data_IF_849664766919
#
_entry.id   IF_849664766919
#
_cell.length_a   1.000
_cell.length_b   1.000
_cell.length_c   1.000
_cell.angle_alpha   90.00
_cell.angle_beta   90.00
_cell.angle_gamma   90.00
#
_symmetry.space_group_name_H-M   'P 1'
#
loop_
_entity.id
_entity.type
_entity.pdbx_description
1 polymer ?
#
# COMPACT_ATOMS: atom_id res chain seq x y z
N UNK A 1 -29.03 2.48 -15.89
CA UNK A 1 -27.99 3.25 -15.11
C UNK A 1 -26.84 2.44 -15.11
N UNK A 2 -25.51 2.97 -16.00
CA UNK A 2 -24.36 3.13 -16.21
C UNK A 2 -23.36 2.54 -15.17
N UNK A 3 -22.94 1.14 -15.40
CA UNK A 3 -22.05 0.49 -14.25
C UNK A 3 -20.78 1.12 -14.79
N UNK A 4 -20.01 2.16 -13.69
CA UNK A 4 -18.72 2.50 -13.43
C UNK A 4 -18.16 1.59 -13.44
N UNK A 5 -17.57 0.60 -13.78
CA UNK A 5 -16.45 -0.31 -13.29
C UNK A 5 -15.42 0.92 -13.35
N UNK A 6 -14.43 0.88 -12.44
CA UNK A 6 -13.29 1.17 -11.94
C UNK A 6 -11.83 0.44 -12.68
N UNK A 7 -11.73 0.34 -13.75
CA UNK A 7 -10.68 -0.59 -14.31
C UNK A 7 -9.39 -0.84 -13.25
N UNK A 8 -9.54 -1.62 -12.58
CA UNK A 8 -8.51 -2.66 -12.26
C UNK A 8 -7.60 -2.62 -13.34
N UNK A 9 -6.17 -1.63 -13.46
CA UNK A 9 -5.27 -2.65 -14.51
C UNK A 9 -4.68 -3.42 -13.89
N UNK A 10 -5.16 -4.84 -14.89
CA UNK A 10 -4.32 -5.91 -14.02
C UNK A 10 -3.72 -5.87 -15.08
N UNK A 11 -2.13 -6.12 -14.73
CA UNK A 11 -0.91 -6.01 -15.00
C UNK A 11 -0.34 -7.42 -15.33
N UNK A 12 -0.92 -8.03 -16.30
CA UNK A 12 -0.44 -9.76 -16.34
C UNK A 12 0.78 -9.19 -17.66
N UNK A 13 1.80 -9.68 -16.48
CA UNK A 13 3.01 -10.60 -17.35
C UNK A 13 3.13 -11.90 -18.09
N UNK A 14 3.66 -12.10 -18.75
CA UNK A 14 3.70 -13.13 -19.54
C UNK A 14 3.56 -13.56 -20.99
N UNK A 15 4.19 -13.31 -22.02
CA UNK A 15 4.07 -14.13 -23.54
C UNK A 15 5.52 -13.86 -23.61
N UNK A 16 6.27 -14.20 -23.83
CA UNK A 16 7.18 -14.62 -24.82
C UNK A 16 6.59 -16.05 -25.65
N UNK A 17 6.80 -16.04 -27.17
CA UNK A 17 8.17 -16.37 -27.63
C UNK A 17 8.52 -16.08 -28.72
N UNK A 18 9.78 -16.59 -29.59
CA UNK A 18 9.92 -17.04 -30.58
C UNK A 18 11.20 -15.98 -31.58
N UNK A 19 12.19 -16.18 -31.34
CA UNK A 19 13.59 -16.73 -32.06
C UNK A 19 13.31 -15.99 -33.42
N UNK A 20 14.43 -15.07 -34.27
CA UNK A 20 15.64 -15.65 -34.60
C UNK A 20 16.45 -14.62 -35.18
N UNK A 21 17.60 -14.93 -35.92
CA UNK A 21 18.94 -14.18 -36.18
C UNK A 21 19.72 -13.12 -35.34
N UNK A 22 21.27 -13.76 -35.04
CA UNK A 22 21.87 -14.22 -35.88
C UNK A 22 23.07 -13.60 -36.80
N UNK A 23 23.98 -13.49 -36.36
CA UNK A 23 25.91 -12.97 -37.22
C UNK A 23 26.04 -12.90 -35.75
N UNK A 24 27.09 -13.60 -35.42
CA UNK A 24 28.95 -13.68 -35.61
C UNK A 24 29.68 -12.73 -35.71
N UNK A 25 30.46 -12.50 -34.86
CA UNK A 25 31.99 -12.04 -34.74
C UNK A 25 32.69 -12.46 -33.60
N UNK A 26 33.18 -13.58 -33.09
CA UNK A 26 34.58 -13.21 -33.50
C UNK A 26 35.75 -13.26 -32.34
N UNK A 27 36.02 -14.52 -31.28
CA UNK A 27 37.63 -14.16 -30.65
C UNK A 27 37.68 -13.76 -29.31
N UNK A 28 38.51 -14.49 -28.70
CA UNK A 28 39.73 -14.20 -28.04
C UNK A 28 39.16 -14.19 -26.36
N UNK A 29 39.47 -15.27 -26.15
CA UNK A 29 40.29 -15.53 -24.56
C UNK A 29 41.77 -15.40 -25.12
N UNK A 30 42.90 -14.77 -23.93
CA UNK A 30 42.87 -15.49 -22.78
C UNK A 30 43.73 -15.17 -21.09
N UNK A 31 43.31 -15.62 -20.53
CA UNK A 31 44.49 -15.87 -19.26
C UNK A 31 45.23 -14.85 -18.25
N UNK A 32 45.17 -14.93 -16.85
CA UNK A 32 45.24 -14.72 -15.83
C UNK A 32 47.28 -14.31 -15.83
N UNK A 33 48.36 -14.12 -14.90
CA UNK A 33 47.73 -15.00 -13.02
C UNK A 33 47.84 -14.07 -11.72
N UNK A 34 47.85 -14.13 -11.05
CA UNK A 34 48.31 -13.89 -9.39
C UNK A 34 49.66 -13.39 -9.34
N UNK A 35 49.32 -12.39 -8.18
CA UNK A 35 50.62 -11.58 -7.51
C UNK A 35 50.00 -12.56 -5.84
N UNK A 36 51.43 -12.83 -5.65
CA UNK A 36 51.41 -13.48 -4.22
C UNK A 36 52.42 -12.95 -3.51
N UNK A 37 52.42 -13.05 -1.83
CA UNK A 37 53.21 -12.87 -0.79
C UNK A 37 52.96 -11.69 -0.66
N UNK A 38 53.47 -11.37 0.60
CA UNK A 38 54.25 -12.00 2.43
C UNK A 38 53.55 -10.80 3.33
N UNK A 39 53.60 -12.08 4.57
CA UNK A 39 53.52 -12.09 6.04
C UNK A 39 54.87 -11.11 6.71
N UNK A 40 53.91 -10.70 7.83
CA UNK A 40 55.26 -10.34 9.17
C UNK A 40 54.80 -8.82 9.78
N UNK A 41 54.12 -8.88 10.81
CA UNK A 41 54.26 -7.97 11.95
C UNK A 41 53.92 -8.05 13.41
N UNK A 42 54.47 -9.26 13.99
CA UNK A 42 54.07 -9.85 15.08
C UNK A 42 54.46 -8.32 16.27
N UNK A 43 53.30 -8.55 17.34
CA UNK A 43 53.66 -8.11 19.06
C UNK A 43 51.74 -7.67 19.55
N UNK A 44 51.66 -8.07 20.14
CA UNK A 44 52.18 -8.68 21.42
C UNK A 44 50.86 -9.07 22.37
N UNK A 45 51.22 -9.79 23.48
CA UNK A 45 49.99 -10.25 24.57
C UNK A 45 50.08 -9.21 25.72
N UNK A 46 48.56 -8.73 26.19
CA UNK A 46 48.92 -8.33 26.90
C UNK A 46 47.17 -8.17 27.62
N UNK A 47 47.01 -9.11 28.09
CA UNK A 47 45.75 -9.37 29.13
C UNK A 47 45.67 -7.94 30.05
N UNK A 48 44.79 -6.97 30.01
CA UNK A 48 44.13 -6.80 31.34
C UNK A 48 42.71 -7.38 31.18
N UNK A 49 41.89 -8.34 32.05
CA UNK A 49 40.63 -8.32 32.33
C UNK A 49 39.98 -7.12 33.49
N UNK A 50 39.79 -6.59 33.02
CA UNK A 50 39.07 -5.85 33.98
C UNK A 50 37.30 -5.97 33.37
N UNK A 51 36.41 -6.48 34.17
CA UNK A 51 35.25 -7.13 33.96
C UNK A 51 34.14 -6.01 34.54
N UNK A 52 34.36 -4.65 33.99
CA UNK A 52 32.56 -4.34 34.08
C UNK A 52 31.78 -4.27 33.15
N UNK A 53 30.84 -5.28 32.93
CA UNK A 53 29.66 -5.85 32.13
C UNK A 53 28.65 -4.61 32.59
N UNK A 54 28.58 -3.12 31.91
CA UNK A 54 27.35 -2.24 32.04
C UNK A 54 26.60 -2.99 30.68
N UNK A 55 25.13 -2.98 31.47
CA UNK A 55 24.30 -3.83 30.51
C UNK A 55 24.37 -2.72 29.43
N UNK A 56 24.43 -3.13 28.01
CA UNK A 56 24.29 -1.72 27.23
C UNK A 56 23.15 -2.11 26.70
N UNK A 57 21.99 -1.22 27.35
CA UNK A 57 20.45 -0.41 26.98
C UNK A 57 20.54 -0.68 25.46
N UNK A 58 20.07 -1.06 24.73
CA UNK A 58 19.75 -0.88 23.47
C UNK A 58 19.27 0.84 23.30
N UNK A 59 20.63 0.95 22.92
CA UNK A 59 20.15 3.00 22.74
C UNK A 59 19.01 3.14 21.26
N UNK A 60 17.86 3.52 21.77
CA UNK A 60 17.02 3.84 20.90
C UNK A 60 17.15 4.66 19.58
N UNK A 61 18.70 5.18 19.15
CA UNK A 61 18.57 5.83 18.43
C UNK A 61 19.14 5.02 16.13
N UNK A 62 19.27 4.08 16.89
CA UNK A 62 19.95 3.45 15.57
C UNK A 62 18.78 3.37 13.98
N UNK A 63 17.50 4.06 14.05
CA UNK A 63 16.85 4.29 12.75
C UNK A 63 17.03 5.62 12.91
N UNK A 64 17.81 5.47 11.90
CA UNK A 64 17.78 7.12 10.65
C UNK A 64 16.38 7.28 10.70
N UNK A 65 16.07 8.37 11.04
CA UNK A 65 15.02 9.49 10.86
C UNK A 65 14.10 9.18 9.46
N UNK A 66 13.37 8.20 9.19
CA UNK A 66 12.66 7.82 8.01
C UNK A 66 12.08 9.47 7.69
N UNK A 67 12.99 10.19 6.70
CA UNK A 67 12.27 11.42 6.05
C UNK A 67 11.28 10.89 5.10
N UNK A 68 10.22 10.77 5.98
CA UNK A 68 8.88 10.63 4.38
C UNK A 68 8.84 11.92 3.89
N UNK A 69 8.72 11.66 2.66
CA UNK A 69 8.42 12.86 1.73
C UNK A 69 7.29 13.39 1.81
N UNK A 70 7.07 14.39 1.76
CA UNK A 70 5.88 15.51 2.43
C UNK A 70 4.53 14.88 1.10
N UNK A 71 5.14 14.28 0.23
CA UNK A 71 3.79 13.85 -0.97
C UNK A 71 3.35 11.87 0.53
N UNK A 72 4.32 11.25 0.49
CA UNK A 72 3.96 10.28 1.25
C UNK A 72 2.90 10.33 2.64
N UNK A 73 3.51 11.67 3.34
CA UNK A 73 2.79 12.09 4.84
C UNK A 73 1.30 12.63 4.12
N UNK A 74 1.64 13.10 2.86
CA UNK A 74 0.02 13.85 2.50
C UNK A 74 -0.98 12.33 2.38
N UNK A 75 -0.54 11.35 1.60
CA UNK A 75 -1.14 10.28 0.91
C UNK A 75 -1.48 9.60 2.29
N UNK A 76 -0.48 9.38 3.39
CA UNK A 76 -1.01 8.72 4.55
C UNK A 76 -2.53 9.29 5.30
N UNK A 77 -2.23 10.54 5.09
CA UNK A 77 -3.50 11.25 5.66
C UNK A 77 -4.22 11.01 4.74
N UNK A 78 -4.47 11.23 3.68
CA UNK A 78 -6.04 11.27 2.93
C UNK A 78 -6.04 9.72 3.03
N UNK A 79 -5.47 9.04 3.21
CA UNK A 79 -5.98 7.20 2.95
C UNK A 79 -6.56 6.90 4.35
N UNK A 80 -6.15 7.56 5.67
CA UNK A 80 -6.62 7.12 6.80
C UNK A 80 -7.68 7.99 6.92
N UNK A 81 -8.04 8.87 6.47
CA UNK A 81 -9.41 9.59 7.09
C UNK A 81 -10.48 9.35 6.22
N UNK A 82 -9.99 8.97 4.51
CA UNK A 82 -10.94 7.70 3.56
C UNK A 82 -11.43 6.67 4.44
N UNK A 83 -10.48 5.98 4.77
CA UNK A 83 -10.86 4.85 5.39
C UNK A 83 -11.73 5.07 6.84
N UNK A 84 -11.47 5.92 7.57
CA UNK A 84 -11.97 6.26 9.24
C UNK A 84 -13.60 6.69 8.75
N UNK A 85 -13.61 7.03 6.91
CA UNK A 85 -14.82 7.90 7.01
C UNK A 85 -15.66 6.70 6.00
N UNK A 86 -15.48 5.47 5.51
CA UNK A 86 -15.93 4.01 5.07
C UNK A 86 -16.29 3.46 6.61
N UNK A 87 -15.20 3.42 7.50
CA UNK A 87 -16.02 3.13 8.48
C UNK A 87 -17.09 3.30 9.36
N UNK A 88 -17.13 5.05 9.46
CA UNK A 88 -18.46 5.73 9.20
C UNK A 88 -19.68 5.31 8.78
N UNK A 89 -19.58 5.41 8.03
CA UNK A 89 -20.41 4.70 6.60
C UNK A 89 -21.07 3.92 7.12
N UNK A 90 -20.29 2.34 7.32
CA UNK A 90 -20.29 1.04 7.58
C UNK A 90 -21.30 1.13 9.05
N UNK A 91 -20.99 1.75 9.58
CA UNK A 91 -21.63 2.28 10.89
C UNK A 91 -22.94 2.45 11.04
N UNK A 92 -22.96 3.39 9.72
CA UNK A 92 -24.52 4.20 9.59
C UNK A 92 -25.52 3.53 8.65
N UNK A 93 -24.83 2.48 8.37
CA UNK A 93 -25.57 1.94 6.90
C UNK A 93 -26.09 0.23 8.34
N UNK A 94 -25.51 -0.03 9.21
CA UNK A 94 -25.62 -1.40 10.16
C UNK A 94 -26.80 -0.54 10.58
N UNK A 95 -26.55 0.65 11.61
CA UNK A 95 -27.76 1.28 12.28
C UNK A 95 -29.21 1.47 11.75
N UNK A 96 -29.06 1.31 10.11
CA UNK A 96 -30.58 1.32 9.72
C UNK A 96 -31.53 0.06 9.77
N UNK A 97 -32.46 0.59 10.49
CA UNK A 97 -33.59 -0.61 11.09
C UNK A 97 -33.52 -1.28 10.02
N UNK A 98 -34.40 -2.53 10.33
CA UNK A 98 -34.66 -3.78 9.15
C UNK A 98 -36.37 -2.98 8.33
N UNK A 99 -36.59 -3.21 7.11
CA UNK A 99 -37.56 -3.39 6.22
C UNK A 99 -38.90 -2.96 7.38
N UNK A 100 -39.42 -2.37 7.71
CA UNK A 100 -40.98 -2.59 8.01
C UNK A 100 -41.88 -3.16 7.27
N UNK A 101 -42.44 -4.71 7.83
CA UNK A 101 -43.37 -5.35 6.73
C UNK A 101 -45.08 -4.78 6.75
N UNK A 102 -45.15 -3.41 7.70
CA UNK A 102 -46.66 -3.41 7.98
C UNK A 102 -47.08 -1.91 8.32
N UNK A 103 -46.10 -1.36 8.05
CA UNK A 103 -46.27 0.05 8.10
C UNK A 103 -45.56 1.07 6.81
N UNK A 104 -46.42 1.65 5.63
CA UNK A 104 -45.79 2.17 4.82
C UNK A 104 -45.77 3.54 4.81
N UNK A 105 -45.91 4.62 6.16
CA UNK A 105 -45.32 5.68 6.28
C UNK A 105 -43.74 5.61 6.66
N UNK A 106 -43.73 4.11 7.63
CA UNK A 106 -42.24 4.07 8.12
C UNK A 106 -41.39 3.22 7.29
N UNK A 107 -41.95 2.98 6.10
CA UNK A 107 -40.91 2.07 4.70
C UNK A 107 -40.40 3.61 4.17
N UNK A 108 -41.38 4.59 3.85
CA UNK A 108 -41.38 5.73 3.18
C UNK A 108 -40.15 6.42 3.81
N UNK A 109 -40.09 6.59 5.16
CA UNK A 109 -39.09 7.38 5.80
C UNK A 109 -37.73 6.75 5.67
N UNK A 110 -37.63 5.32 5.89
CA UNK A 110 -36.39 4.16 5.88
C UNK A 110 -36.19 4.49 4.11
N UNK A 111 -36.63 4.44 3.36
CA UNK A 111 -36.37 4.66 1.82
C UNK A 111 -35.85 6.22 1.78
N UNK A 112 -36.30 7.16 2.52
CA UNK A 112 -35.95 8.27 2.10
C UNK A 112 -34.56 8.63 2.92
N UNK A 113 -34.42 8.01 4.05
CA UNK A 113 -33.08 8.18 4.51
C UNK A 113 -32.30 7.54 4.11
N UNK A 114 -32.15 6.29 3.29
CA UNK A 114 -31.37 5.37 3.02
C UNK A 114 -31.57 5.96 1.38
N UNK A 115 -32.07 6.96 0.82
CA UNK A 115 -31.26 7.44 -0.72
C UNK A 115 -30.76 8.66 -0.47
N UNK A 116 -30.94 9.41 0.77
CA UNK A 116 -30.40 10.22 1.20
C UNK A 116 -28.30 9.77 1.28
N UNK A 117 -28.51 8.68 2.06
CA UNK A 117 -27.20 7.96 2.23
C UNK A 117 -26.78 7.37 0.78
N UNK A 118 -27.59 7.13 -0.42
CA UNK A 118 -27.00 6.49 -1.15
C UNK A 118 -26.53 7.90 -2.19
N UNK A 119 -26.87 9.27 -2.28
CA UNK A 119 -26.65 10.19 -2.97
C UNK A 119 -25.43 10.63 -2.21
N UNK A 120 -25.35 10.85 -1.12
CA UNK A 120 -23.77 11.17 -0.22
C UNK A 120 -22.96 9.99 -0.70
N UNK A 121 -22.72 8.54 -0.61
CA UNK A 121 -21.88 7.60 -0.61
C UNK A 121 -21.65 7.93 -2.09
N UNK A 122 -22.66 8.03 -3.25
CA UNK A 122 -21.86 8.78 -4.68
C UNK A 122 -21.17 10.03 -4.68
N UNK A 123 -21.41 11.21 -3.68
CA UNK A 123 -20.90 12.37 -4.03
C UNK A 123 -19.40 12.01 -3.39
N UNK A 124 -19.01 10.86 -2.48
CA UNK A 124 -17.80 10.96 -2.07
C UNK A 124 -17.16 9.62 -2.75
N UNK A 125 -18.01 9.17 -3.51
CA UNK A 125 -17.09 7.84 -4.24
C UNK A 125 -15.98 8.87 -4.94
N UNK A 126 -15.74 9.77 -5.55
CA UNK A 126 -14.99 10.39 -6.00
C UNK A 126 -13.17 10.76 -5.23
N UNK A 127 -13.24 10.61 -3.70
CA UNK A 127 -12.79 10.89 -3.24
C UNK A 127 -11.98 9.62 -2.77
N UNK A 128 -12.35 8.48 -2.78
CA UNK A 128 -11.62 7.43 -2.58
C UNK A 128 -10.99 6.92 -3.89
N UNK A 129 -11.53 7.62 -5.83
CA UNK A 129 -10.84 7.22 -6.49
C UNK A 129 -9.36 8.18 -6.17
N UNK A 130 -9.24 9.13 -5.63
CA UNK A 130 -8.36 10.37 -6.10
C UNK A 130 -7.36 9.44 -4.99
N UNK A 131 -7.80 9.15 -3.66
CA UNK A 131 -6.58 8.64 -2.69
C UNK A 131 -6.00 7.29 -3.37
N UNK A 132 -6.74 5.92 -4.17
CA UNK A 132 -6.12 5.40 -4.94
C UNK A 132 -4.97 5.92 -6.28
N UNK A 133 -5.50 6.99 -6.97
CA UNK A 133 -4.79 7.40 -7.93
C UNK A 133 -3.03 7.95 -7.47
N UNK A 134 -3.44 8.91 -6.04
CA UNK A 134 -2.14 9.25 -5.12
C UNK A 134 -1.29 8.01 -4.81
N UNK A 135 -1.76 6.77 -4.73
CA UNK A 135 -1.38 5.33 -4.26
C UNK A 135 -0.56 5.20 -5.00
N UNK A 136 -1.05 5.28 -6.52
CA UNK A 136 -0.46 4.89 -8.05
C UNK A 136 0.35 5.51 -8.34
N UNK A 137 0.53 6.49 -8.08
CA UNK A 137 1.68 7.33 -8.19
C UNK A 137 2.77 7.83 -7.78
N UNK A 138 2.85 7.45 -6.29
CA UNK A 138 3.31 7.30 -5.39
C UNK A 138 4.42 6.10 -5.67
N UNK A 139 3.59 4.95 -5.81
CA UNK A 139 3.78 3.49 -6.51
C UNK A 139 4.76 3.96 -7.93
N UNK A 140 4.68 4.95 -8.61
CA UNK A 140 5.43 4.70 -10.01
C UNK A 140 6.24 5.92 -9.97
N UNK A 141 6.24 6.49 -9.36
CA UNK A 141 7.55 7.75 -9.06
C UNK A 141 8.72 7.24 -8.79
N UNK A 142 9.97 7.59 -9.74
CA UNK A 142 10.98 7.42 -9.86
C UNK A 142 11.61 8.36 -8.92
N UNK A 143 10.82 9.37 -8.82
CA UNK A 143 11.81 10.37 -8.02
C UNK A 143 11.74 11.10 -6.58
N UNK A 144 11.22 9.46 -5.92
CA UNK A 144 10.80 9.21 -4.21
C UNK A 144 11.52 7.88 -4.15
N UNK A 145 12.48 7.99 -3.34
CA UNK A 145 12.97 6.53 -2.48
C UNK A 145 11.92 6.12 -1.70
N UNK A 146 11.01 5.26 -1.87
CA UNK A 146 10.33 4.60 -0.89
C UNK A 146 10.61 3.15 -0.47
N UNK A 147 10.99 3.67 0.83
CA UNK A 147 11.39 1.91 1.50
C UNK A 147 10.47 1.02 0.84
N UNK A 148 10.60 -0.19 0.72
CA UNK A 148 9.99 -1.28 0.30
C UNK A 148 9.13 -1.68 1.90
N UNK A 149 8.53 -1.36 2.89
CA UNK A 149 8.03 -1.78 3.36
C UNK A 149 7.26 -0.60 3.46
N UNK A 150 7.28 0.61 2.90
CA UNK A 150 6.40 1.76 2.48
C UNK A 150 5.72 1.30 1.48
N UNK A 151 6.17 0.61 0.30
CA UNK A 151 5.68 0.05 -0.70
C UNK A 151 4.63 -0.96 -1.06
N UNK A 152 4.30 -1.42 0.60
CA UNK A 152 4.24 -2.73 0.54
C UNK A 152 2.56 -2.12 1.59
N UNK A 153 3.23 -1.29 2.33
CA UNK A 153 1.81 -0.72 3.20
C UNK A 153 1.22 0.56 2.20
N UNK A 154 1.24 1.22 1.58
CA UNK A 154 0.83 1.53 0.25
C UNK A 154 0.10 0.16 -0.22
N UNK A 155 0.45 -0.41 -0.87
CA UNK A 155 -0.11 -1.39 -1.86
C UNK A 155 -1.22 -2.28 -0.78
N UNK A 156 -1.12 -2.44 0.67
CA UNK A 156 -2.18 -3.39 1.40
C UNK A 156 -2.89 -2.15 2.13
N UNK A 157 -2.66 -0.97 2.05
CA UNK A 157 -4.13 0.01 2.22
C UNK A 157 -4.97 0.07 1.16
N UNK A 158 -4.24 -0.01 -0.18
CA UNK A 158 -5.51 0.41 -1.62
C UNK A 158 -5.98 -0.68 -1.61
N UNK A 159 -5.52 -2.04 -1.24
CA UNK A 159 -6.80 -3.47 -1.52
C UNK A 159 -7.54 -3.52 -0.09
N UNK A 160 -7.07 -3.08 1.01
CA UNK A 160 -8.11 -2.88 2.37
C UNK A 160 -9.14 -1.83 1.65
N UNK A 161 -8.46 -0.54 1.44
CA UNK A 161 -10.17 0.34 0.42
C UNK A 161 -10.73 -0.15 -0.15
N UNK A 162 -10.24 -0.63 -1.40
CA UNK A 162 -10.90 -1.32 -2.58
C UNK A 162 -12.14 -2.39 -1.55
N UNK A 163 -11.70 -3.30 -0.99
CA UNK A 163 -12.34 -4.25 -0.55
C UNK A 163 -13.46 -4.04 0.10
N UNK A 164 -13.20 -2.53 1.22
CA UNK A 164 -14.17 -2.36 2.52
C UNK A 164 -15.25 -1.73 1.16
N UNK A 165 -14.70 -0.20 0.53
CA UNK A 165 -15.66 0.18 -0.61
C UNK A 165 -16.66 -0.66 -1.06
N UNK A 166 -16.12 -2.17 -1.88
CA UNK A 166 -16.88 -3.18 -2.45
C UNK A 166 -18.17 -3.68 -1.54
N UNK A 167 -17.60 -3.86 -0.36
CA UNK A 167 -18.48 -4.30 0.36
C UNK A 167 -19.57 -3.47 1.40
N UNK A 168 -19.38 -2.19 1.33
CA UNK A 168 -20.07 -1.06 1.47
C UNK A 168 -21.16 -0.71 0.54
N UNK A 169 -20.55 -0.73 -1.04
CA UNK A 169 -21.40 -1.03 -2.45
C UNK A 169 -22.44 -1.81 -1.78
N UNK A 170 -22.11 -3.31 -1.88
CA UNK A 170 -22.70 -4.26 -1.66
C UNK A 170 -23.69 -4.56 -0.53
N UNK A 171 -23.32 -3.93 0.44
CA UNK A 171 -24.57 -4.11 1.61
C UNK A 171 -25.55 -2.89 1.28
N UNK A 172 -25.16 -1.87 0.59
CA UNK A 172 -25.40 -0.72 -0.01
C UNK A 172 -26.91 -1.09 -1.16
N UNK A 173 -26.30 -1.35 -1.93
CA UNK A 173 -27.41 -1.93 -2.86
C UNK A 173 -28.10 -2.66 -2.72
N UNK A 174 -27.57 -4.12 -1.88
CA UNK A 174 -29.11 -4.89 -1.22
C UNK A 174 -30.32 -4.62 -0.28
N UNK A 175 -29.82 -3.49 0.41
CA UNK A 175 -30.82 -2.81 1.21
C UNK A 175 -31.80 -1.56 0.44
N UNK A 176 -31.55 -1.61 -0.75
CA UNK A 176 -32.13 -1.14 -1.76
C UNK A 176 -33.84 -1.05 -2.35
#
# INVERSE_FOLDING_TARGET
>A
MPTNQIVIIDNKENGQPMMRNGSKTDSMEPKFPSGRSSLQGRSSLQSDASLIATPVTPSTNDFPPVFQSAELTKYQTNMENTLRWILKLEDELDKQENIAANDLKLVKDQFQKHEAFMINLTKDQHQIGQVLEEGNRLLTSSNTDLHPREENEIKEQMKILNRQWESLRAKSLERQ
#
